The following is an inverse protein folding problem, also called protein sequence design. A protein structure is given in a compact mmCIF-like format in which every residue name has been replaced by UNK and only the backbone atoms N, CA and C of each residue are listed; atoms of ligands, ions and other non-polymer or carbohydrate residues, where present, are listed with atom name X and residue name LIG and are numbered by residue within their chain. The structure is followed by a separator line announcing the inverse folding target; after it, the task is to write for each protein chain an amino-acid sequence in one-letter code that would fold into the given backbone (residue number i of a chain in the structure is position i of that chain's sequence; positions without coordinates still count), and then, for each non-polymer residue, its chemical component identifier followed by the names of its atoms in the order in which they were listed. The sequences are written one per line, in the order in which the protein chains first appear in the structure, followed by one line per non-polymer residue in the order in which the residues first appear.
data_IF_469908658578
#
_entry.id   IF_469908658578
#
_cell.length_a   1.000
_cell.length_b   1.000
_cell.length_c   1.000
_cell.angle_alpha   90.00
_cell.angle_beta   90.00
_cell.angle_gamma   90.00
#
_symmetry.space_group_name_H-M   'P 1'
#
loop_
_entity.id
_entity.type
_entity.pdbx_description
1 polymer ?
#
# COMPACT_ATOMS: atom_id res chain seq x y z
N UNK A 1 -49.86 -28.03 -28.71
CA UNK A 1 -48.51 -28.00 -29.37
C UNK A 1 -47.94 -27.22 -30.28
N UNK A 2 -47.05 -27.61 -29.88
CA UNK A 2 -45.40 -27.08 -30.85
C UNK A 2 -45.45 -25.17 -30.70
N UNK A 3 -44.74 -24.09 -30.25
CA UNK A 3 -43.22 -24.86 -30.50
C UNK A 3 -42.53 -23.11 -29.75
N UNK A 4 -41.80 -23.47 -29.06
CA UNK A 4 -40.38 -23.47 -28.47
C UNK A 4 -39.46 -21.82 -29.04
N UNK A 5 -38.77 -21.02 -28.08
CA UNK A 5 -37.58 -20.43 -28.36
C UNK A 5 -37.49 -19.47 -29.20
N UNK A 6 -37.26 -18.11 -28.79
CA UNK A 6 -36.12 -17.35 -28.80
C UNK A 6 -36.24 -16.12 -28.10
N UNK A 7 -36.15 -16.27 -26.64
CA UNK A 7 -35.19 -16.02 -25.70
C UNK A 7 -33.90 -15.63 -25.97
N UNK A 8 -32.56 -15.09 -26.50
CA UNK A 8 -31.63 -14.63 -26.40
C UNK A 8 -31.07 -13.87 -26.79
N UNK A 9 -29.94 -12.91 -26.80
CA UNK A 9 -29.17 -12.05 -27.35
C UNK A 9 -29.31 -10.69 -27.13
N UNK A 10 -29.47 -9.77 -25.83
CA UNK A 10 -29.00 -8.73 -25.82
C UNK A 10 -28.60 -7.95 -24.32
N UNK A 11 -28.81 -8.70 -23.34
CA UNK A 11 -28.34 -8.43 -22.33
C UNK A 11 -26.89 -9.07 -21.24
N UNK A 12 -25.97 -9.40 -22.18
CA UNK A 12 -24.60 -10.27 -21.80
C UNK A 12 -23.79 -9.25 -22.11
N UNK A 13 -23.62 -8.01 -22.24
CA UNK A 13 -21.74 -7.60 -22.10
C UNK A 13 -22.05 -6.40 -21.62
N UNK A 14 -22.57 -6.25 -20.05
CA UNK A 14 -22.69 -4.82 -19.57
C UNK A 14 -21.64 -5.41 -18.00
N UNK A 15 -21.32 -6.75 -17.88
CA UNK A 15 -20.92 -6.89 -16.78
C UNK A 15 -19.41 -7.22 -16.58
N UNK A 16 -18.39 -6.85 -17.68
CA UNK A 16 -17.26 -7.32 -17.92
C UNK A 16 -16.40 -6.15 -17.64
N UNK A 17 -17.04 -4.87 -16.87
CA UNK A 17 -15.60 -4.58 -16.52
C UNK A 17 -15.95 -3.85 -15.03
N UNK A 18 -15.52 -4.60 -14.10
CA UNK A 18 -15.47 -4.02 -12.82
C UNK A 18 -14.14 -4.82 -11.94
N UNK A 19 -13.42 -5.97 -12.60
CA UNK A 19 -12.53 -6.77 -11.46
C UNK A 19 -10.86 -6.40 -11.86
N UNK A 20 -10.01 -5.71 -12.97
CA UNK A 20 -9.02 -5.13 -13.33
C UNK A 20 -8.02 -4.61 -12.39
N UNK A 21 -8.88 -3.48 -11.51
CA UNK A 21 -8.20 -2.75 -10.86
C UNK A 21 -8.08 -3.06 -9.40
N UNK A 22 -7.68 -4.44 -9.03
CA UNK A 22 -7.06 -5.35 -7.71
C UNK A 22 -6.06 -6.13 -8.18
N UNK A 23 -4.82 -4.94 -7.32
CA UNK A 23 -3.77 -5.65 -7.69
C UNK A 23 -3.14 -5.59 -6.57
N UNK A 24 -3.09 -6.64 -5.94
CA UNK A 24 -2.80 -7.17 -4.46
C UNK A 24 -1.14 -6.55 -4.38
N UNK A 25 -0.80 -6.03 -3.23
CA UNK A 25 -0.08 -5.56 -2.55
C UNK A 25 0.90 -6.55 -2.98
N UNK A 26 1.99 -6.56 -3.53
CA UNK A 26 3.16 -7.98 -3.85
C UNK A 26 3.75 -8.32 -2.96
N UNK A 27 2.62 -9.80 -2.31
CA UNK A 27 3.71 -10.94 -1.77
C UNK A 27 4.83 -11.01 -2.30
N UNK A 28 5.96 -10.90 -1.77
CA UNK A 28 6.97 -11.25 -1.66
C UNK A 28 6.93 -12.94 -1.26
N UNK A 29 7.13 -13.84 -2.07
CA UNK A 29 7.04 -15.00 -1.48
C UNK A 29 8.31 -15.83 -0.27
N UNK A 30 8.74 -14.97 0.16
CA UNK A 30 10.30 -15.27 0.97
C UNK A 30 10.34 -15.18 1.77
N UNK A 31 9.28 -14.06 2.75
CA UNK A 31 9.42 -13.34 4.47
C UNK A 31 7.69 -14.02 4.70
N UNK A 32 8.22 -13.81 6.39
CA UNK A 32 6.76 -14.41 7.21
C UNK A 32 5.94 -13.15 7.43
N UNK A 33 5.97 -12.18 6.66
CA UNK A 33 4.90 -11.19 6.86
C UNK A 33 3.49 -11.53 5.84
N UNK A 34 2.67 -10.70 6.07
CA UNK A 34 1.19 -10.75 5.22
C UNK A 34 1.18 -10.11 4.09
N UNK A 35 2.15 -8.86 4.39
CA UNK A 35 2.37 -7.94 2.80
C UNK A 35 3.61 -7.24 2.98
N UNK A 36 4.09 -7.24 1.80
CA UNK A 36 5.41 -6.44 1.98
C UNK A 36 5.82 -5.21 0.61
N UNK A 37 5.51 -4.10 1.06
CA UNK A 37 5.76 -3.23 0.46
C UNK A 37 6.60 -2.08 0.40
N UNK A 38 7.28 -0.95 -0.44
CA UNK A 38 7.86 0.16 -0.50
C UNK A 38 6.91 1.31 -0.74
N UNK A 39 6.70 2.38 0.27
CA UNK A 39 5.94 3.15 0.11
C UNK A 39 7.17 4.33 -0.42
N UNK A 40 7.15 5.32 -1.20
CA UNK A 40 7.65 6.53 -1.42
C UNK A 40 7.24 7.50 -1.20
N UNK A 41 8.16 8.92 -0.50
CA UNK A 41 7.28 9.81 -0.33
C UNK A 41 8.15 10.98 -0.36
N UNK A 42 7.62 12.12 -0.08
CA UNK A 42 8.18 13.49 -0.41
C UNK A 42 7.83 14.40 0.48
N UNK A 43 9.36 14.58 1.77
CA UNK A 43 9.53 15.53 2.45
C UNK A 43 9.66 16.51 2.27
N UNK A 44 8.90 18.21 2.01
CA UNK A 44 8.61 19.20 1.78
C UNK A 44 8.83 20.04 3.51
N UNK A 45 9.00 21.36 3.66
CA UNK A 45 8.78 22.55 4.22
C UNK A 45 7.29 22.56 4.37
N UNK A 46 6.34 22.26 3.70
CA UNK A 46 5.05 22.26 3.82
C UNK A 46 4.22 20.59 4.36
N UNK A 47 5.51 19.40 4.41
CA UNK A 47 5.08 18.46 5.21
C UNK A 47 5.60 17.11 4.47
N UNK A 48 4.52 16.30 4.48
CA UNK A 48 4.95 15.15 3.61
C UNK A 48 3.98 14.86 2.95
N UNK A 49 4.57 14.44 1.22
CA UNK A 49 3.40 13.80 0.54
C UNK A 49 3.64 12.58 0.14
N UNK A 50 2.65 12.17 -0.01
CA UNK A 50 2.64 10.50 -0.60
C UNK A 50 2.69 10.09 -2.19
N UNK A 51 2.90 9.27 -2.63
CA UNK A 51 2.04 9.16 -3.63
C UNK A 51 0.45 8.62 -3.89
N UNK A 52 -0.10 9.55 -4.79
CA UNK A 52 -1.83 9.16 -4.26
C UNK A 52 -2.17 8.59 -5.34
N UNK A 53 -1.19 7.64 -6.02
CA UNK A 53 -2.01 6.11 -6.76
C UNK A 53 -1.64 4.46 -5.88
N UNK A 54 -0.98 5.40 -4.84
CA UNK A 54 -0.13 3.92 -3.68
C UNK A 54 -1.31 3.47 -3.22
N UNK A 55 -2.12 2.10 -3.67
CA UNK A 55 -3.48 1.40 -3.14
C UNK A 55 -3.00 1.02 -1.83
N UNK A 56 -1.67 0.87 -1.62
CA UNK A 56 -1.19 -0.22 -0.13
C UNK A 56 -1.66 0.92 0.96
N UNK A 57 -1.80 2.70 0.36
CA UNK A 57 -1.81 3.76 1.71
C UNK A 57 -2.96 4.27 1.86
N UNK A 58 -3.45 3.57 3.47
CA UNK A 58 -4.42 3.66 3.88
C UNK A 58 -4.33 5.15 4.77
N UNK A 59 -5.42 5.98 4.98
CA UNK A 59 -4.75 7.25 5.79
C UNK A 59 -4.55 7.01 7.06
N UNK A 60 -4.55 5.93 7.74
CA UNK A 60 -4.45 5.50 9.50
C UNK A 60 -2.69 5.31 8.54
N UNK A 61 -2.73 4.17 7.98
CA UNK A 61 -1.23 4.40 7.30
C UNK A 61 -0.22 5.43 7.25
N UNK A 62 -0.51 6.45 6.27
CA UNK A 62 -0.14 7.72 6.22
C UNK A 62 0.05 8.46 7.14
N UNK A 63 -1.13 8.39 8.54
CA UNK A 63 -0.76 9.33 9.67
C UNK A 63 0.33 8.68 10.67
N UNK A 64 0.68 7.26 10.57
CA UNK A 64 1.30 6.41 11.58
C UNK A 64 3.05 6.77 10.96
N UNK A 65 3.01 6.64 9.27
CA UNK A 65 4.36 6.93 8.85
C UNK A 65 4.42 8.50 8.90
N UNK A 66 3.21 9.42 9.25
CA UNK A 66 3.59 11.16 9.37
C UNK A 66 4.55 11.15 10.92
N UNK A 67 3.88 10.13 12.23
CA UNK A 67 4.27 10.55 12.93
C UNK A 67 5.91 9.85 13.39
N UNK A 68 5.59 8.71 12.67
CA UNK A 68 7.45 7.71 12.53
C UNK A 68 8.38 9.28 12.18
N UNK A 69 8.24 9.70 10.74
CA UNK A 69 9.12 10.59 10.23
C UNK A 69 9.16 12.04 11.19
N UNK A 70 8.49 12.07 12.38
CA UNK A 70 8.31 13.00 12.98
C UNK A 70 8.85 12.74 14.04
N UNK A 71 8.58 11.90 14.35
CA UNK A 71 9.36 11.45 15.95
C UNK A 71 10.72 10.65 15.56
N UNK A 72 11.52 9.82 14.68
CA UNK A 72 12.65 9.41 14.34
C UNK A 72 13.56 11.04 14.51
N UNK A 73 14.93 10.36 14.97
CA UNK A 73 16.14 11.23 15.04
C UNK A 73 17.08 10.81 14.11
N UNK A 74 16.51 9.95 13.03
CA UNK A 74 17.57 8.93 11.59
C UNK A 74 17.84 10.65 11.11
N UNK A 75 18.80 10.96 10.66
CA UNK A 75 19.68 11.59 10.00
C UNK A 75 18.47 11.87 8.55
N UNK A 76 18.70 10.95 7.80
CA UNK A 76 18.12 10.89 6.42
C UNK A 76 16.41 11.02 6.54
N UNK A 77 15.76 11.32 7.63
CA UNK A 77 14.42 11.34 7.16
C UNK A 77 14.83 13.31 7.61
N UNK A 78 15.29 13.37 8.31
CA UNK A 78 15.60 14.96 8.77
C UNK A 78 15.12 15.79 7.37
N UNK A 79 16.14 15.26 6.41
CA UNK A 79 16.22 16.49 5.14
C UNK A 79 14.63 16.23 4.18
N UNK A 80 14.42 17.72 3.32
CA UNK A 80 13.38 17.68 2.79
C UNK A 80 14.31 16.74 1.52
N UNK A 81 12.95 15.79 0.62
CA UNK A 81 13.53 15.43 -0.56
C UNK A 81 12.51 14.04 -0.49
N UNK A 82 13.30 13.27 -1.58
CA UNK A 82 12.31 11.97 -1.72
C UNK A 82 12.71 11.02 -0.84
N UNK A 83 12.15 10.06 -0.24
CA UNK A 83 12.08 8.89 0.61
C UNK A 83 11.46 8.01 0.52
N UNK A 84 12.09 6.61 0.22
CA UNK A 84 11.65 5.13 0.48
C UNK A 84 11.42 4.41 1.59
N UNK A 85 10.49 4.01 1.94
CA UNK A 85 9.96 3.28 3.54
C UNK A 85 9.76 2.09 3.08
N UNK A 86 10.07 0.58 3.90
CA UNK A 86 10.16 -0.10 3.74
C UNK A 86 9.05 -1.01 4.42
N UNK A 87 8.08 -1.06 4.34
CA UNK A 87 6.40 -1.55 4.83
C UNK A 87 6.57 -3.04 5.06
N UNK A 88 6.22 -3.14 6.09
CA UNK A 88 5.45 -4.54 6.21
C UNK A 88 4.18 -4.96 7.10
N UNK A 89 3.43 -5.77 6.52
CA UNK A 89 2.22 -6.22 7.49
C UNK A 89 2.68 -7.25 8.25
N UNK A 90 1.98 -7.44 9.36
CA UNK A 90 2.01 -8.71 9.89
C UNK A 90 1.01 -8.75 11.25
N UNK A 91 0.17 -9.61 11.44
CA UNK A 91 -1.05 -9.53 12.08
C UNK A 91 -1.77 -8.62 12.59
N UNK A 92 -2.30 -8.00 10.95
CA UNK A 92 -3.18 -6.84 10.90
C UNK A 92 -2.07 -5.15 11.44
N UNK A 93 -1.29 -5.53 11.36
CA UNK A 93 -0.47 -4.28 11.64
C UNK A 93 0.95 -3.95 11.17
N UNK A 94 0.95 -2.52 10.59
CA UNK A 94 1.68 -2.21 9.49
C UNK A 94 3.53 -1.60 10.85
N UNK A 95 4.41 -2.29 10.35
CA UNK A 95 5.63 -1.98 10.75
C UNK A 95 6.87 -0.98 9.66
N UNK A 96 7.42 -0.15 9.83
CA UNK A 96 8.90 0.41 9.48
C UNK A 96 9.96 -0.77 9.52
N UNK A 97 10.15 -1.31 8.34
CA UNK A 97 11.58 -2.21 8.06
C UNK A 97 12.78 -0.97 8.30
N UNK A 98 13.53 -1.13 9.17
CA UNK A 98 14.97 -0.35 9.28
C UNK A 98 16.02 -1.03 8.70
N UNK A 99 16.54 -1.26 7.31
CA UNK A 99 18.03 -1.34 6.49
C UNK A 99 18.93 -1.94 7.38
N UNK A 100 19.25 -0.89 8.12
CA UNK A 100 20.57 -1.06 9.47
C UNK A 100 20.57 -1.99 9.86
N UNK A 101 22.01 -2.79 9.94
CA UNK A 101 21.96 -3.83 10.55
C UNK A 101 22.01 -3.67 12.64
N UNK A 102 21.51 -4.35 13.38
CA UNK A 102 20.77 -5.12 13.20
C UNK A 102 18.83 -4.73 12.69
N UNK A 103 18.54 -5.49 11.98
CA UNK A 103 16.72 -4.85 11.42
C UNK A 103 16.37 -5.00 12.78
N UNK A 104 15.54 -3.43 12.64
CA UNK A 104 14.61 -3.54 13.59
C UNK A 104 13.23 -2.95 13.08
N UNK A 105 12.31 -3.44 13.50
CA UNK A 105 10.96 -2.87 12.95
C UNK A 105 10.48 -2.06 14.27
N UNK A 106 10.01 -0.85 13.59
CA UNK A 106 9.36 0.25 13.92
C UNK A 106 7.51 0.10 14.10
N UNK A 107 6.63 -0.48 15.26
CA UNK A 107 5.13 -0.43 14.97
C UNK A 107 4.96 1.13 14.50
N UNK A 108 3.98 1.37 13.45
CA UNK A 108 3.24 2.56 12.89
C UNK A 108 1.84 2.41 14.07
N UNK A 109 1.67 3.68 14.68
CA UNK A 109 0.66 3.26 15.83
C UNK A 109 0.06 4.80 14.98
#
# INVERSE_FOLDING_TARGET
MRTFLIVFSFLLSGTVFGQSLYQPCKKSADTYYEENFVVKLKKSSYGLQFDSFDRCLTDALKKGIERFMKETHRRDFRRNGEHSLQIVKDRGKYYVVEQESPLRLFELK
#
